data_IF_209921803186
#
_entry.id   IF_209921803186
#
_cell.length_a   1.000
_cell.length_b   1.000
_cell.length_c   1.000
_cell.angle_alpha   90.00
_cell.angle_beta   90.00
_cell.angle_gamma   90.00
#
_symmetry.space_group_name_H-M   'P 1'
#
loop_
_entity.id
_entity.type
_entity.pdbx_description
1 polymer ?
#
# COMPACT_ATOMS: atom_id res chain seq x y z
N UNK A 1 -3.59 12.61 -12.04
CA UNK A 1 -4.15 11.48 -10.83
C UNK A 1 -2.73 11.79 -9.51
N UNK A 2 -1.43 11.86 -10.09
CA UNK A 2 -0.65 12.63 -8.85
C UNK A 2 -0.94 13.38 -7.96
N UNK A 3 -1.13 14.40 -8.80
CA UNK A 3 -1.53 15.66 -7.55
C UNK A 3 -2.50 15.29 -6.39
N UNK A 4 -3.48 14.76 -7.33
CA UNK A 4 -4.59 14.27 -6.22
C UNK A 4 -4.29 13.28 -5.07
N UNK A 5 -3.19 12.53 -5.51
CA UNK A 5 -2.84 11.23 -4.49
C UNK A 5 -2.38 11.61 -3.33
N UNK A 6 -1.44 12.79 -4.05
CA UNK A 6 -0.45 13.55 -2.89
C UNK A 6 -1.25 14.65 -2.31
N UNK A 7 -1.84 15.41 -2.75
CA UNK A 7 -3.54 16.23 -1.84
C UNK A 7 -3.79 15.42 -1.17
N UNK A 8 -4.29 14.02 -0.72
CA UNK A 8 -4.78 13.51 -0.51
C UNK A 8 -4.25 12.55 0.90
N UNK A 9 -2.60 12.43 0.24
CA UNK A 9 -1.64 12.15 1.60
C UNK A 9 -1.44 13.36 2.56
N UNK A 10 -1.19 14.58 2.09
CA UNK A 10 -0.54 15.69 2.48
C UNK A 10 -1.94 16.43 3.55
N UNK A 11 -2.97 16.17 2.91
CA UNK A 11 -3.93 16.99 3.31
C UNK A 11 -4.61 15.54 4.47
N UNK A 12 -4.14 14.37 4.15
CA UNK A 12 -4.75 13.38 5.53
C UNK A 12 -3.40 13.81 6.46
N UNK A 13 -2.68 14.10 6.02
CA UNK A 13 -1.57 14.12 7.25
C UNK A 13 -1.39 15.96 7.76
N UNK A 14 -2.04 16.30 6.96
CA UNK A 14 -2.26 17.77 7.54
C UNK A 14 -3.08 18.12 8.47
N UNK A 15 -4.61 17.03 8.34
CA UNK A 15 -5.53 16.91 8.67
C UNK A 15 -5.32 16.13 10.09
N UNK A 16 -4.40 15.23 10.55
CA UNK A 16 -3.84 14.34 11.39
C UNK A 16 -3.00 14.91 12.54
N UNK A 17 -2.23 16.43 11.81
CA UNK A 17 -1.75 16.75 12.59
C UNK A 17 -2.38 18.11 13.28
N UNK A 18 -3.59 19.06 12.60
CA UNK A 18 -4.54 19.43 12.99
C UNK A 18 -5.19 18.83 14.17
N UNK A 19 -5.42 17.54 14.09
CA UNK A 19 -5.90 16.65 14.92
C UNK A 19 -5.39 16.56 16.11
N UNK A 20 -3.96 16.81 16.10
CA UNK A 20 -3.32 16.52 17.21
C UNK A 20 -2.76 17.81 18.12
N UNK A 21 -3.54 19.01 18.12
CA UNK A 21 -3.44 20.19 18.72
C UNK A 21 -4.71 20.44 18.74
N UNK A 22 -5.91 19.70 18.70
CA UNK A 22 -6.92 20.11 19.91
C UNK A 22 -7.27 19.30 20.73
N UNK A 23 -7.23 19.53 22.20
CA UNK A 23 -7.58 19.27 23.31
C UNK A 23 -9.07 18.40 23.93
N UNK A 24 -9.67 18.41 22.39
CA UNK A 24 -11.15 17.99 22.04
C UNK A 24 -11.21 16.61 21.66
N UNK A 25 -10.83 15.91 21.71
CA UNK A 25 -10.28 14.59 21.52
C UNK A 25 -10.22 13.33 22.55
N UNK A 26 -11.32 13.91 23.66
CA UNK A 26 -11.73 13.42 24.66
C UNK A 26 -13.48 12.34 25.11
N UNK A 27 -13.92 12.55 23.92
CA UNK A 27 -15.55 11.82 23.46
C UNK A 27 -15.88 10.84 22.43
N UNK A 28 -14.78 10.62 21.12
CA UNK A 28 -15.08 10.07 20.30
C UNK A 28 -14.70 8.91 20.69
N UNK A 29 -15.17 7.80 21.12
CA UNK A 29 -14.66 6.15 21.74
C UNK A 29 -14.43 5.81 20.18
N UNK A 30 -14.05 4.39 21.04
CA UNK A 30 -13.13 3.19 19.90
C UNK A 30 -13.73 3.40 18.50
N UNK A 31 -15.43 3.44 17.97
CA UNK A 31 -15.99 3.48 16.80
C UNK A 31 -14.81 4.93 15.91
N UNK A 32 -14.68 5.76 16.45
CA UNK A 32 -13.82 6.99 15.80
C UNK A 32 -12.68 6.80 15.34
N UNK A 33 -12.47 5.83 15.99
CA UNK A 33 -10.47 5.65 15.13
C UNK A 33 -10.70 4.33 14.64
N UNK A 34 -11.52 2.97 14.51
CA UNK A 34 -11.88 2.27 13.49
C UNK A 34 -11.80 3.01 12.27
N UNK A 35 -12.92 3.68 12.22
CA UNK A 35 -13.17 4.42 10.62
C UNK A 35 -12.35 4.97 10.31
N UNK A 36 -10.73 5.44 11.16
CA UNK A 36 -9.80 6.46 10.26
C UNK A 36 -9.06 4.99 9.51
N UNK A 37 -8.95 3.92 10.43
CA UNK A 37 -8.07 2.89 10.53
C UNK A 37 -8.43 2.08 8.92
N UNK A 38 -9.80 2.32 8.71
CA UNK A 38 -10.66 1.32 7.55
C UNK A 38 -10.40 2.25 6.48
N UNK A 39 -10.30 3.72 6.63
CA UNK A 39 -9.98 4.65 5.25
C UNK A 39 -8.77 4.34 5.15
N UNK A 40 -7.85 4.04 5.75
CA UNK A 40 -6.19 4.27 5.16
C UNK A 40 -6.13 2.95 4.67
N UNK A 41 -6.88 1.89 5.40
CA UNK A 41 -6.06 0.50 4.76
C UNK A 41 -7.59 0.43 3.35
N UNK A 42 -8.41 1.07 3.27
CA UNK A 42 -9.16 1.16 2.22
C UNK A 42 -8.35 1.28 0.84
N UNK A 43 -7.64 2.91 1.29
CA UNK A 43 -7.07 3.58 0.20
C UNK A 43 -6.08 2.83 -0.26
N UNK A 44 -5.28 1.57 0.97
CA UNK A 44 -4.20 0.79 0.82
C UNK A 44 -4.34 -0.42 -0.66
N UNK A 45 -6.19 -0.82 0.09
CA UNK A 45 -6.11 -1.71 -1.03
C UNK A 45 -6.80 -0.98 -2.66
N UNK A 46 -7.17 -0.04 -2.84
CA UNK A 46 -7.16 0.99 -3.82
C UNK A 46 -6.10 0.91 -4.88
N UNK A 47 -4.73 1.05 -4.06
CA UNK A 47 -3.15 1.15 -4.39
C UNK A 47 -3.03 -0.02 -4.98
N UNK A 48 -3.59 -1.53 -3.79
CA UNK A 48 -3.01 -2.71 -4.58
C UNK A 48 -3.27 -3.24 -6.16
N UNK A 49 -4.76 -2.74 -5.89
CA UNK A 49 -5.13 -2.74 -7.49
C UNK A 49 -5.16 -2.31 -8.68
N UNK A 50 -4.37 -0.99 -8.19
CA UNK A 50 -3.78 0.36 -9.15
C UNK A 50 -2.38 -0.41 -9.92
N UNK A 51 -1.97 -1.38 -8.70
CA UNK A 51 -0.38 -1.74 -8.67
C UNK A 51 -0.59 -3.27 -9.91
N UNK A 52 -1.67 -3.65 -9.91
CA UNK A 52 -2.06 -4.83 -10.06
C UNK A 52 -2.37 -5.02 -11.63
N UNK A 53 -2.92 -3.70 -12.11
CA UNK A 53 -3.88 -3.21 -12.88
C UNK A 53 -2.50 -2.67 -14.11
N UNK A 54 -1.43 -2.25 -13.43
CA UNK A 54 -0.19 -1.57 -14.26
C UNK A 54 0.42 -2.98 -14.78
N UNK A 55 1.07 -3.53 -13.62
CA UNK A 55 1.31 -4.98 -13.90
C UNK A 55 1.32 -5.17 -15.18
N UNK A 56 -0.13 -5.61 -15.28
CA UNK A 56 -0.77 -5.86 -16.27
C UNK A 56 -0.78 -4.88 -17.67
N UNK A 57 -1.05 -4.04 -17.32
CA UNK A 57 -0.45 -3.00 -18.65
C UNK A 57 1.40 -3.19 -19.24
N UNK A 58 1.80 -2.96 -18.39
CA UNK A 58 3.57 -2.90 -18.07
C UNK A 58 3.96 -4.61 -19.27
N UNK A 59 3.47 -5.75 -18.54
CA UNK A 59 3.30 -7.20 -19.30
C UNK A 59 2.51 -6.70 -20.67
N UNK A 60 1.67 -6.61 -20.90
CA UNK A 60 0.95 -6.15 -22.41
C UNK A 60 1.36 -5.37 -22.90
N UNK A 61 2.46 -4.04 -22.50
CA UNK A 61 2.75 -3.36 -23.48
C UNK A 61 4.56 -4.01 -23.77
N UNK A 62 5.49 -4.68 -23.06
CA UNK A 62 6.27 -5.15 -23.32
C UNK A 62 5.93 -6.50 -24.17
N UNK A 63 4.78 -7.14 -24.50
CA UNK A 63 4.08 -8.27 -24.95
C UNK A 63 3.38 -8.19 -26.03
N UNK A 64 3.28 -6.32 -26.48
CA UNK A 64 3.29 -5.77 -27.78
C UNK A 64 3.99 -5.82 -28.75
N UNK A 65 5.48 -4.83 -28.13
CA UNK A 65 6.33 -4.39 -28.84
C UNK A 65 7.52 -5.13 -28.48
N UNK A 66 7.28 -6.14 -28.19
CA UNK A 66 8.74 -7.22 -28.12
C UNK A 66 7.84 -8.87 -28.14
N UNK A 67 7.34 -9.14 -29.06
CA UNK A 67 7.10 -10.77 -29.72
C UNK A 67 7.74 -11.70 -29.28
N UNK A 68 8.67 -11.41 -29.49
CA UNK A 68 9.70 -12.08 -29.56
C UNK A 68 10.40 -12.81 -28.06
N UNK A 69 10.31 -12.00 -27.50
CA UNK A 69 10.55 -11.77 -25.47
C UNK A 69 9.49 -12.35 -25.02
N UNK A 70 8.57 -12.00 -25.34
CA UNK A 70 7.12 -12.89 -24.29
C UNK A 70 6.84 -14.35 -24.27
N UNK A 71 7.53 -15.16 -25.47
CA UNK A 71 7.63 -16.11 -25.34
C UNK A 71 9.05 -17.19 -24.57
N UNK A 72 9.74 -16.44 -24.29
CA UNK A 72 11.09 -16.68 -23.39
C UNK A 72 10.52 -17.01 -21.87
N UNK A 73 11.39 -18.28 -21.56
CA UNK A 73 10.90 -18.75 -20.47
C UNK A 73 11.58 -17.58 -18.96
N UNK A 74 12.58 -16.92 -19.53
CA UNK A 74 12.49 -15.98 -18.53
C UNK A 74 11.07 -14.55 -18.55
N UNK A 75 11.04 -14.47 -19.41
CA UNK A 75 9.92 -13.21 -19.52
C UNK A 75 8.88 -13.74 -18.90
N UNK A 76 8.46 -15.17 -19.30
CA UNK A 76 7.14 -15.99 -18.78
C UNK A 76 7.27 -15.85 -17.30
N UNK A 77 8.32 -16.56 -16.79
CA UNK A 77 8.29 -16.54 -15.49
C UNK A 77 8.65 -15.09 -14.74
N UNK A 78 8.58 -14.29 -15.50
CA UNK A 78 9.05 -12.90 -14.47
C UNK A 78 7.42 -12.46 -14.62
N UNK A 79 6.70 -12.83 -15.36
CA UNK A 79 5.13 -12.49 -15.54
C UNK A 79 4.12 -12.59 -14.72
N UNK A 80 4.31 -14.22 -14.62
CA UNK A 80 4.14 -14.70 -13.76
C UNK A 80 3.96 -14.59 -12.07
N UNK A 81 5.95 -14.24 -11.96
CA UNK A 81 5.95 -13.48 -10.69
C UNK A 81 5.52 -12.27 -10.23
N UNK A 82 5.46 -11.89 -11.03
CA UNK A 82 4.79 -10.30 -10.65
C UNK A 82 3.52 -10.33 -10.52
N UNK A 83 3.25 -10.91 -11.05
CA UNK A 83 1.55 -10.90 -11.03
C UNK A 83 1.10 -11.94 -9.98
N UNK A 84 2.05 -12.43 -9.12
CA UNK A 84 1.42 -13.25 -8.02
C UNK A 84 2.18 -13.01 -6.88
N UNK A 85 3.09 -11.40 -6.77
CA UNK A 85 2.97 -10.69 -5.89
C UNK A 85 2.32 -9.66 -5.98
N UNK A 86 1.50 -9.24 -6.97
CA UNK A 86 0.42 -8.31 -6.89
C UNK A 86 -1.09 -8.86 -6.44
N UNK A 87 -1.19 -10.20 -6.79
CA UNK A 87 -2.38 -11.05 -5.93
C UNK A 87 -2.17 -11.30 -4.92
N UNK A 88 -1.09 -11.26 -4.19
CA UNK A 88 -0.52 -12.05 -3.09
C UNK A 88 -0.67 -10.47 -2.03
N UNK A 89 -0.43 -9.57 -2.35
CA UNK A 89 -0.65 -8.30 -1.89
C UNK A 89 -1.90 -7.78 -1.62
N UNK A 90 -2.59 -7.89 -2.77
CA UNK A 90 -4.20 -7.70 -2.52
C UNK A 90 -4.81 -8.84 -1.81
N UNK A 91 -4.38 -10.32 -1.60
CA UNK A 91 -5.00 -10.76 -0.74
C UNK A 91 -4.48 -10.48 0.97
N UNK A 92 -3.63 -9.81 0.83
CA UNK A 92 -3.40 -9.17 2.39
C UNK A 92 -4.08 -8.43 2.70
N UNK A 93 -3.75 -7.66 1.69
CA UNK A 93 -5.21 -6.06 1.62
C UNK A 93 -6.42 -6.10 2.77
N UNK A 94 -6.73 -7.23 1.43
CA UNK A 94 -8.22 -8.05 2.02
C UNK A 94 -8.14 -8.13 3.44
N UNK A 95 -7.40 -9.01 3.97
CA UNK A 95 -6.97 -9.46 4.99
C UNK A 95 -7.37 -8.81 6.07
N UNK A 96 -6.00 -7.57 5.76
CA UNK A 96 -6.10 -6.07 6.44
C UNK A 96 -7.25 -5.63 7.16
N UNK A 97 -8.19 -5.81 5.98
CA UNK A 97 -9.86 -4.86 5.91
C UNK A 97 -10.60 -5.70 6.57
N UNK A 98 -10.38 -6.89 6.75
CA UNK A 98 -11.37 -8.30 7.37
C UNK A 98 -10.47 -8.24 8.63
N UNK A 99 -9.74 -7.91 9.33
CA UNK A 99 -8.78 -7.90 10.60
C UNK A 99 -9.67 -6.55 11.41
N UNK A 100 -9.89 -5.49 10.24
CA UNK A 100 -10.25 -3.93 11.27
C UNK A 100 -11.55 -4.28 11.21
N UNK A 101 -12.30 -5.35 10.54
CA UNK A 101 -13.56 -5.04 11.05
C UNK A 101 -14.50 -5.60 12.21
N UNK A 102 -13.08 -6.79 12.38
CA UNK A 102 -13.72 -8.20 13.03
C UNK A 102 -12.94 -8.13 14.01
N UNK A 103 -12.03 -7.57 14.43
CA UNK A 103 -11.58 -8.02 15.50
C UNK A 103 -11.43 -7.22 16.87
N UNK A 104 -11.74 -5.41 16.37
CA UNK A 104 -11.62 -4.36 16.92
C UNK A 104 -11.08 -4.10 18.24
N UNK A 105 -9.62 -4.60 18.13
CA UNK A 105 -8.56 -4.80 19.53
C UNK A 105 -7.80 -4.63 19.10
N UNK A 106 -6.61 -4.51 20.15
CA UNK A 106 -5.43 -3.82 19.82
C UNK A 106 -4.06 -4.64 19.00
N UNK A 107 -4.43 -5.71 19.09
CA UNK A 107 -3.73 -7.18 18.50
C UNK A 107 -3.59 -6.87 16.95
N UNK A 108 -4.94 -6.48 16.37
CA UNK A 108 -5.81 -6.25 15.29
C UNK A 108 -4.39 -5.37 14.21
N UNK A 109 -4.43 -3.99 15.69
CA UNK A 109 -3.45 -2.82 15.10
C UNK A 109 -2.13 -3.45 14.86
N UNK A 110 -1.75 -4.48 15.50
CA UNK A 110 -0.06 -4.28 15.40
C UNK A 110 -0.08 -5.55 14.34
N UNK A 111 -1.12 -6.64 13.71
CA UNK A 111 -0.99 -6.84 12.82
C UNK A 111 -1.38 -6.62 12.03
N UNK A 112 -2.49 -5.39 11.36
CA UNK A 112 -2.13 -4.42 10.42
C UNK A 112 -1.12 -3.87 9.74
N UNK A 113 -0.82 -3.31 11.04
CA UNK A 113 0.56 -2.70 10.91
C UNK A 113 1.49 -3.41 9.34
N UNK A 114 1.92 -4.42 9.94
CA UNK A 114 2.84 -5.69 9.40
C UNK A 114 2.25 -5.90 8.09
N UNK A 115 0.99 -6.47 8.06
CA UNK A 115 0.04 -6.46 6.93
C UNK A 115 0.03 -5.24 5.39
N UNK A 116 -0.02 -4.11 6.22
CA UNK A 116 0.13 -3.22 5.32
C UNK A 116 1.77 -2.99 4.74
N UNK A 117 2.86 -3.39 5.52
CA UNK A 117 4.10 -2.99 5.58
C UNK A 117 4.50 -4.33 4.08
N UNK A 118 3.45 -5.25 4.09
CA UNK A 118 4.31 -6.66 3.67
C UNK A 118 3.70 -6.43 2.62
N UNK A 119 2.39 -6.32 2.22
CA UNK A 119 1.76 -5.54 0.91
C UNK A 119 1.86 -4.24 -0.15
N UNK A 120 2.32 -3.14 0.76
CA UNK A 120 2.65 -2.53 -0.69
C UNK A 120 4.51 -2.18 -0.23
N UNK A 121 5.20 -1.61 0.50
CA UNK A 121 6.76 -1.30 0.24
C UNK A 121 7.07 -2.78 -0.10
N UNK A 122 6.85 -4.23 0.63
CA UNK A 122 8.10 -5.67 0.22
C UNK A 122 7.15 -5.98 -0.74
N UNK A 123 6.27 -5.70 -1.52
CA UNK A 123 5.33 -6.35 -3.01
C UNK A 123 6.09 -5.47 -4.10
N UNK A 124 6.24 -4.09 -3.80
CA UNK A 124 6.80 -3.44 -4.93
C UNK A 124 8.58 -3.54 -4.80
N UNK A 125 9.03 -3.48 -3.78
CA UNK A 125 10.02 -4.15 -3.86
C UNK A 125 10.71 -5.39 -4.65
N UNK A 126 10.01 -5.99 -4.38
CA UNK A 126 9.92 -7.91 -5.06
C UNK A 126 9.95 -7.52 -6.69
N UNK A 127 8.46 -6.57 -6.68
CA UNK A 127 8.28 -6.20 -8.56
C UNK A 127 9.77 -5.77 -9.17
N UNK A 128 10.21 -4.86 -8.37
CA UNK A 128 11.46 -4.44 -8.87
C UNK A 128 12.86 -4.94 -9.24
N UNK A 129 12.91 -5.82 -8.26
CA UNK A 129 13.75 -6.78 -8.00
C UNK A 129 13.43 -7.82 -9.17
N UNK A 130 12.57 -8.12 -9.29
CA UNK A 130 12.29 -9.25 -10.13
C UNK A 130 12.43 -8.87 -11.78
N UNK A 131 11.97 -7.65 -12.08
CA UNK A 131 12.60 -7.06 -13.20
C UNK A 131 13.60 -6.69 -13.28
N UNK A 132 14.71 -6.25 -12.93
CA UNK A 132 15.52 -5.57 -13.07
C UNK A 132 17.23 -6.91 -13.27
N UNK A 133 16.31 -8.45 -12.58
CA UNK A 133 17.42 -9.72 -12.49
C UNK A 133 17.05 -9.77 -14.21
N UNK A 134 15.28 -9.94 -15.05
CA UNK A 134 15.47 -10.60 -15.94
C UNK A 134 15.40 -9.71 -17.48
N UNK A 135 15.28 -8.69 -17.04
CA UNK A 135 15.16 -7.83 -18.73
C UNK A 135 15.66 -6.60 -18.38
N UNK A 136 16.50 -6.35 -19.97
CA UNK A 136 16.55 -4.46 -19.84
C UNK A 136 15.33 -4.03 -19.53
N UNK A 137 15.17 -3.22 -18.74
CA UNK A 137 14.17 -2.54 -18.38
C UNK A 137 14.04 -1.24 -19.20
N UNK A 138 12.97 -0.74 -20.44
CA UNK A 138 12.53 0.43 -20.68
C UNK A 138 12.67 1.57 -19.53
N UNK A 139 12.85 2.62 -19.83
CA UNK A 139 13.51 3.87 -18.85
C UNK A 139 11.63 4.20 -17.99
N UNK A 140 10.50 4.07 -18.92
CA UNK A 140 9.03 4.50 -18.78
C UNK A 140 8.59 3.10 -17.70
N UNK A 141 9.13 1.79 -17.50
CA UNK A 141 8.37 0.91 -17.05
C UNK A 141 9.18 1.33 -15.51
N UNK A 142 10.10 1.32 -15.62
CA UNK A 142 11.57 1.83 -14.28
C UNK A 142 10.80 3.00 -13.92
N UNK A 143 10.56 4.67 -14.26
CA UNK A 143 9.61 5.39 -13.46
C UNK A 143 8.03 4.96 -13.02
N UNK A 144 7.51 4.14 -13.89
CA UNK A 144 6.07 3.40 -13.45
C UNK A 144 6.25 2.45 -11.54
N UNK A 145 7.68 1.59 -11.60
CA UNK A 145 7.99 1.10 -10.84
C UNK A 145 8.32 1.81 -9.31
N UNK A 146 8.75 2.91 -9.56
CA UNK A 146 9.78 3.69 -8.79
C UNK A 146 8.57 4.96 -8.22
N UNK A 147 7.71 5.28 -9.13
CA UNK A 147 6.29 5.45 -8.35
C UNK A 147 5.27 4.63 -7.50
N UNK A 148 5.35 3.45 -8.14
CA UNK A 148 4.64 2.38 -7.48
C UNK A 148 5.38 2.52 -6.20
N UNK A 149 6.55 2.10 -6.00
CA UNK A 149 7.52 2.14 -4.48
C UNK A 149 7.27 3.20 -3.81
N UNK A 150 7.31 4.38 -4.53
CA UNK A 150 7.54 5.61 -3.37
C UNK A 150 6.08 5.91 -3.00
N UNK A 151 4.79 5.46 -3.70
CA UNK A 151 3.15 5.72 -2.98
C UNK A 151 3.16 4.44 -2.13
N UNK A 152 3.18 3.72 -2.31
CA UNK A 152 3.20 2.52 -0.80
C UNK A 152 4.53 3.15 -0.02
N UNK A 153 5.27 3.38 -0.06
CA UNK A 153 6.19 3.88 0.86
C UNK A 153 5.61 5.25 1.90
N UNK A 154 5.32 5.65 1.02
CA UNK A 154 4.46 6.98 1.63
C UNK A 154 3.23 6.89 2.58
N UNK A 155 2.42 5.60 2.06
CA UNK A 155 0.84 5.41 3.08
C UNK A 155 1.99 4.84 4.25
N UNK A 156 3.02 3.61 3.96
CA UNK A 156 3.14 2.61 5.07
C UNK A 156 3.75 3.61 6.40
N UNK A 157 4.59 5.08 5.31
CA UNK A 157 4.87 5.88 6.56
C UNK A 157 3.65 6.44 7.04
N UNK A 158 2.89 6.99 6.56
CA UNK A 158 1.74 7.71 7.03
C UNK A 158 0.72 6.89 7.83
N UNK A 159 0.65 6.09 7.30
CA UNK A 159 -0.14 4.87 8.40
C UNK A 159 0.89 4.86 10.24
N UNK A 160 1.90 4.57 9.94
CA UNK A 160 3.02 4.39 10.62
C UNK A 160 3.07 5.44 11.32
N UNK A 161 3.58 6.80 10.97
CA UNK A 161 3.25 7.83 11.45
C UNK A 161 1.62 8.37 12.32
N UNK A 162 0.50 7.73 11.75
CA UNK A 162 -0.96 7.94 12.54
C UNK A 162 -0.94 7.33 13.78
N UNK A 163 -0.44 6.01 13.72
CA UNK A 163 -0.36 4.69 14.57
C UNK A 163 0.29 5.83 16.03
N UNK A 164 1.83 6.06 15.82
CA UNK A 164 2.82 6.18 16.33
C UNK A 164 2.59 7.68 17.27
N UNK A 165 1.79 8.64 17.12
CA UNK A 165 1.60 9.68 17.03
C UNK A 165 0.11 10.53 17.43
N UNK A 166 -0.70 9.63 17.06
CA UNK A 166 -2.00 9.79 17.60
C UNK A 166 -2.45 9.66 18.71
N UNK A 167 -2.76 10.73 19.58
CA UNK A 167 -2.87 10.65 21.05
C UNK A 167 -4.38 9.50 21.39
N UNK A 168 -5.06 9.65 20.32
CA UNK A 168 -6.47 9.43 20.29
C UNK A 168 -6.70 7.61 20.14
N UNK A 169 -5.49 7.09 19.02
CA UNK A 169 -5.14 5.84 18.84
C UNK A 169 -4.82 5.19 19.91
N UNK A 170 -3.18 5.90 20.91
CA UNK A 170 -3.22 5.98 21.64
C UNK A 170 -4.21 5.30 22.96
N UNK A 171 -4.58 6.36 23.27
CA UNK A 171 -6.16 6.66 24.05
C UNK A 171 -6.85 4.80 24.06
N UNK A 172 -7.32 4.75 23.11
CA UNK A 172 -8.13 3.34 22.47
C UNK A 172 -7.73 2.36 22.89
N UNK A 173 -6.44 2.11 22.05
CA UNK A 173 -5.70 0.62 22.79
C UNK A 173 -5.04 0.43 23.35
N UNK A 174 -4.34 1.09 24.32
CA UNK A 174 -3.35 1.32 25.18
C UNK A 174 -1.62 0.89 25.03
N UNK A 175 -2.03 1.16 23.52
CA UNK A 175 -0.46 1.10 22.58
C UNK A 175 0.49 1.86 23.97
N UNK A 176 1.47 1.07 24.50
CA UNK A 176 2.35 1.58 25.29
C UNK A 176 3.85 1.32 23.99
#
# INVERSE_FOLDING_TARGET
MRILLWVCILGGIGYLLWLQNRRLVREKGVCGVHGYLLVFTGLMFVESLYLLFSIYEIINIYTFFYPEVSHTFGFEAYANTVVNIGIIALVIHIGAIGVIIWLRRPSAVKLLYWMIWIAGPVASISVYLSGNHTLIVPEQIETIQWQMLSISLSFAIAFTLYLSYSQRVKNTYRMC
#
